data_IF_592676317041
#
_entry.id   IF_592676317041
#
_cell.length_a   1.000
_cell.length_b   1.000
_cell.length_c   1.000
_cell.angle_alpha   90.00
_cell.angle_beta   90.00
_cell.angle_gamma   90.00
#
_symmetry.space_group_name_H-M   'P 1'
#
loop_
_entity.id
_entity.type
_entity.pdbx_description
1 polymer ?
#
# COMPACT_ATOMS: atom_id res chain seq x y z
N UNK A 1 15.66 -16.60 -11.66
CA UNK A 1 16.52 -15.04 -11.24
C UNK A 1 16.59 -14.12 -10.63
N UNK A 2 16.84 -13.95 -9.48
CA UNK A 2 16.33 -12.76 -8.02
C UNK A 2 16.27 -11.78 -8.83
N UNK A 3 14.87 -10.77 -8.55
CA UNK A 3 14.70 -9.84 -9.03
C UNK A 3 15.62 -8.73 -8.30
N UNK A 4 16.41 -7.46 -9.05
CA UNK A 4 17.09 -6.34 -8.58
C UNK A 4 16.04 -5.25 -7.52
N UNK A 5 16.43 -4.67 -6.92
CA UNK A 5 16.03 -4.05 -6.12
C UNK A 5 14.62 -3.18 -6.79
N UNK A 6 15.27 -2.11 -7.96
CA UNK A 6 13.59 -1.67 -8.86
C UNK A 6 13.10 -2.61 -8.98
N UNK A 7 13.43 -3.52 -9.76
CA UNK A 7 12.25 -4.75 -10.03
C UNK A 7 11.06 -5.11 -9.08
N UNK A 8 12.12 -5.63 -8.12
CA UNK A 8 11.17 -5.86 -6.66
C UNK A 8 10.62 -4.67 -6.26
N UNK A 9 10.74 -3.48 -6.08
CA UNK A 9 10.06 -2.50 -5.09
C UNK A 9 8.69 -2.35 -6.15
N UNK A 10 8.95 -2.01 -7.61
CA UNK A 10 8.10 -1.90 -8.64
C UNK A 10 7.22 -3.23 -8.59
N UNK A 11 7.26 -4.40 -8.81
CA UNK A 11 6.87 -5.38 -8.50
C UNK A 11 5.94 -5.70 -7.19
N UNK A 12 6.15 -5.28 -5.94
CA UNK A 12 5.09 -5.08 -4.95
C UNK A 12 4.44 -3.66 -4.86
N UNK A 13 4.78 -2.80 -5.79
CA UNK A 13 4.01 -1.57 -5.46
C UNK A 13 2.64 -2.12 -6.87
N UNK A 14 3.12 -2.56 -7.63
CA UNK A 14 2.00 -3.70 -8.35
C UNK A 14 1.26 -4.41 -7.96
N UNK A 15 1.57 -4.99 -7.23
CA UNK A 15 0.59 -6.16 -6.23
C UNK A 15 -0.42 -5.68 -5.28
N UNK A 16 0.47 -4.59 -4.60
CA UNK A 16 -0.31 -3.25 -3.28
C UNK A 16 -1.28 -2.96 -4.14
N UNK A 17 -1.14 -2.07 -5.27
CA UNK A 17 -1.96 -1.48 -6.14
C UNK A 17 -3.39 -2.68 -6.45
N UNK A 18 -2.95 -3.98 -6.92
CA UNK A 18 -4.00 -4.64 -7.28
C UNK A 18 -4.72 -5.63 -5.78
N UNK A 19 -4.24 -5.73 -5.09
CA UNK A 19 -4.92 -6.46 -3.86
C UNK A 19 -5.87 -5.27 -2.87
N UNK A 20 -5.08 -3.86 -2.81
CA UNK A 20 -5.84 -2.86 -2.10
C UNK A 20 -6.88 -1.89 -2.75
N UNK A 21 -7.98 -1.75 -1.87
CA UNK A 21 -8.97 -1.65 -2.61
C UNK A 21 -9.22 0.12 -2.46
N UNK A 22 -8.38 0.60 -3.27
CA UNK A 22 -8.08 2.11 -3.27
C UNK A 22 -9.37 2.89 -3.55
N UNK A 23 -10.44 2.29 -4.43
CA UNK A 23 -11.70 2.90 -4.97
C UNK A 23 -13.05 2.87 -4.35
N UNK A 24 -12.69 2.58 -2.83
CA UNK A 24 -14.06 2.29 -1.68
C UNK A 24 -14.43 3.81 -1.76
N UNK A 25 -16.10 4.14 -2.36
CA UNK A 25 -16.50 5.09 -1.75
C UNK A 25 -16.61 5.35 -0.52
N UNK A 26 -15.93 7.00 -0.58
CA UNK A 26 -16.22 7.32 1.09
C UNK A 26 -17.17 7.53 2.08
N UNK A 27 -18.71 7.42 1.50
CA UNK A 27 -19.65 7.13 1.91
C UNK A 27 -20.13 5.50 2.41
N UNK A 28 -18.95 4.77 2.53
CA UNK A 28 -19.12 3.36 2.73
C UNK A 28 -17.99 3.40 3.93
N UNK A 29 -17.13 4.18 4.00
CA UNK A 29 -16.09 4.19 5.11
C UNK A 29 -16.04 4.33 6.39
N UNK A 30 -17.07 5.11 6.84
CA UNK A 30 -17.31 5.86 8.39
C UNK A 30 -18.32 5.39 8.72
N UNK A 31 -17.37 4.49 9.91
CA UNK A 31 -18.50 3.78 10.61
C UNK A 31 -18.31 4.52 12.20
N UNK A 32 -17.77 5.66 12.47
CA UNK A 32 -17.98 6.73 13.17
C UNK A 32 -16.76 6.38 14.70
N UNK A 33 -16.04 4.93 14.00
CA UNK A 33 -14.73 4.60 14.85
C UNK A 33 -13.71 4.84 14.10
N UNK A 34 -13.10 6.71 15.09
CA UNK A 34 -11.96 6.94 14.53
C UNK A 34 -10.37 6.48 15.03
N UNK A 35 -10.51 5.40 15.61
CA UNK A 35 -9.21 4.86 15.91
C UNK A 35 -8.82 3.77 14.57
N UNK A 36 -8.16 4.89 13.54
CA UNK A 36 -7.12 3.80 12.53
C UNK A 36 -8.71 3.52 11.50
N UNK A 37 -9.37 4.90 10.89
CA UNK A 37 -10.16 5.09 9.96
C UNK A 37 -9.17 4.43 8.36
N UNK A 38 -9.89 3.52 8.12
CA UNK A 38 -9.66 2.32 6.26
C UNK A 38 -9.40 3.46 5.57
N UNK A 39 -10.04 4.62 5.18
CA UNK A 39 -9.96 5.36 4.47
C UNK A 39 -8.28 6.40 4.50
N UNK A 40 -8.34 6.84 5.72
CA UNK A 40 -6.89 7.68 5.76
C UNK A 40 -5.80 6.57 5.81
N UNK A 41 -5.80 5.45 5.83
CA UNK A 41 -4.83 4.67 5.96
C UNK A 41 -4.88 3.53 4.35
N UNK A 42 -5.78 3.78 3.84
CA UNK A 42 -5.34 3.53 1.93
C UNK A 42 -4.69 4.76 1.48
N UNK A 43 -5.22 6.18 1.77
CA UNK A 43 -4.75 7.47 1.49
C UNK A 43 -3.16 7.65 1.78
N UNK A 44 -2.84 7.52 3.16
CA UNK A 44 -1.47 7.21 3.62
C UNK A 44 -1.09 6.40 2.07
N UNK A 45 -1.36 5.28 2.32
CA UNK A 45 -0.85 3.76 1.73
C UNK A 45 -0.65 4.45 -0.05
N UNK A 46 -1.74 5.14 -0.65
CA UNK A 46 -1.25 6.00 -1.75
C UNK A 46 -0.03 6.63 -1.94
N UNK A 47 0.02 7.36 -1.16
CA UNK A 47 0.79 8.35 -0.92
C UNK A 47 2.03 7.81 -0.73
N UNK A 48 2.57 6.56 0.01
CA UNK A 48 3.60 6.49 -0.29
C UNK A 48 4.08 5.25 -1.43
N UNK A 49 3.37 5.26 -2.25
CA UNK A 49 3.60 4.12 -3.29
C UNK A 49 3.42 4.99 -4.52
N UNK A 50 2.73 6.23 -4.88
CA UNK A 50 3.08 7.21 -5.59
C UNK A 50 4.48 7.47 -5.54
N UNK A 51 5.39 8.05 -4.69
CA UNK A 51 6.17 8.68 -3.64
C UNK A 51 7.47 7.30 -4.14
N UNK A 52 7.28 6.37 -3.96
CA UNK A 52 8.19 5.62 -4.55
C UNK A 52 7.77 5.15 -6.42
N UNK A 53 6.74 5.36 -7.26
CA UNK A 53 6.74 4.79 -8.48
C UNK A 53 8.08 6.50 -8.83
N UNK A 54 7.36 7.23 -8.05
CA UNK A 54 8.38 8.45 -8.77
C UNK A 54 9.52 8.68 -8.42
N UNK A 55 10.32 8.42 -7.48
CA UNK A 55 11.13 8.21 -7.55
C UNK A 55 12.33 6.99 -8.53
N UNK A 56 11.65 6.00 -8.22
CA UNK A 56 11.89 4.80 -9.23
C UNK A 56 11.76 5.66 -10.63
N UNK A 57 10.91 6.18 -11.46
CA UNK A 57 10.87 6.34 -12.38
C UNK A 57 12.09 7.71 -12.83
N UNK A 58 12.41 8.51 -11.79
CA UNK A 58 13.67 9.53 -11.49
C UNK A 58 14.91 8.55 -11.57
N UNK A 59 14.65 7.12 -11.29
CA UNK A 59 15.80 6.34 -11.17
C UNK A 59 16.56 6.15 -9.67
N UNK A 60 15.68 6.75 -8.80
CA UNK A 60 16.02 6.23 -7.35
C UNK A 60 16.15 4.66 -7.51
N UNK A 61 17.11 4.34 -6.04
CA UNK A 61 17.10 2.77 -6.16
C UNK A 61 16.88 2.69 -4.90
N UNK A 62 15.86 1.99 -4.69
CA UNK A 62 15.12 1.55 -3.11
C UNK A 62 16.17 0.54 -2.63
N UNK A 63 16.65 0.71 -1.45
CA UNK A 63 16.83 -0.14 -0.38
C UNK A 63 16.38 -1.14 0.20
N UNK A 64 17.16 -2.49 0.60
CA UNK A 64 15.99 -3.46 1.26
C UNK A 64 15.40 -3.16 2.03
N UNK A 65 15.88 -2.27 3.36
CA UNK A 65 15.14 -1.95 3.99
C UNK A 65 13.64 -0.91 3.81
N UNK A 66 13.95 -0.57 2.92
CA UNK A 66 12.51 0.64 2.09
C UNK A 66 11.87 -0.68 1.59
N UNK A 67 12.03 -1.56 0.84
CA UNK A 67 11.05 -2.18 0.64
C UNK A 67 10.56 -3.33 1.45
N UNK A 68 11.49 -3.77 2.82
CA UNK A 68 10.48 -3.90 3.54
C UNK A 68 9.68 -3.07 4.13
N UNK A 69 9.92 -1.71 4.61
CA UNK A 69 8.83 -0.97 5.08
C UNK A 69 8.09 -1.02 4.71
N UNK A 70 7.74 -0.77 3.11
CA UNK A 70 6.74 -0.68 1.91
C UNK A 70 5.87 -1.71 2.44
N UNK A 71 6.43 -3.04 2.14
CA UNK A 71 5.75 -4.41 2.25
C UNK A 71 5.51 -4.52 3.67
N UNK A 72 5.79 -4.61 4.51
CA UNK A 72 5.27 -4.64 6.14
C UNK A 72 4.01 -3.83 6.11
N UNK A 73 4.18 -2.41 6.20
CA UNK A 73 3.03 -1.25 5.89
C UNK A 73 2.01 -1.63 4.76
N UNK A 74 2.19 -2.11 4.01
CA UNK A 74 0.73 -2.30 2.82
C UNK A 74 0.19 -4.13 4.03
N UNK A 75 1.09 -4.74 4.13
CA UNK A 75 0.20 -5.75 4.92
C UNK A 75 -0.02 -5.50 6.51
N UNK A 76 0.00 -4.80 7.43
CA UNK A 76 -0.63 -4.11 7.95
C UNK A 76 -1.85 -3.58 7.56
N UNK A 77 -2.03 -2.48 6.75
CA UNK A 77 -3.21 -1.55 6.24
C UNK A 77 -4.20 -2.42 5.42
N UNK A 78 -3.53 -4.08 4.87
CA UNK A 78 -4.84 -4.92 4.60
C UNK A 78 -4.80 -5.97 5.76
N UNK A 79 -4.74 -5.82 6.52
CA UNK A 79 -5.38 -6.29 7.76
C UNK A 79 -6.45 -6.00 8.28
N UNK A 80 -6.13 -4.20 8.64
CA UNK A 80 -7.12 -3.68 8.78
C UNK A 80 -8.27 -3.39 7.48
N UNK A 81 -7.94 -3.41 6.27
CA UNK A 81 -9.28 -3.74 5.57
C UNK A 81 -10.35 -5.34 5.60
N UNK A 82 -9.35 -6.49 6.17
CA UNK A 82 -9.57 -7.42 6.46
C UNK A 82 -10.72 -7.26 7.32
N UNK A 83 -10.60 -6.52 8.63
CA UNK A 83 -11.45 -6.67 9.67
C UNK A 83 -12.95 -5.65 9.49
N UNK A 84 -12.63 -4.67 8.13
CA UNK A 84 -14.13 -4.35 8.05
C UNK A 84 -14.72 -4.95 6.73
N UNK A 85 -13.95 -5.79 6.26
CA UNK A 85 -14.57 -6.86 4.80
C UNK A 85 -14.50 -6.14 3.66
N UNK A 86 -13.45 -5.07 3.47
CA UNK A 86 -13.16 -4.58 2.50
C UNK A 86 -12.45 -5.40 1.70
N UNK A 87 -11.51 -6.53 1.89
CA UNK A 87 -10.61 -7.47 1.10
C UNK A 87 -11.07 -8.77 1.17
N UNK A 88 -10.64 -9.53 0.96
CA UNK A 88 -10.83 -11.19 1.01
C UNK A 88 -9.85 -11.71 2.13
N UNK A 89 -10.09 -12.70 2.70
CA UNK A 89 -9.82 -13.19 4.32
C UNK A 89 -8.90 -14.03 3.72
#
# INVERSE_FOLDING_TARGET
MKPDRTTAMRGLIKQVRKDMPFDIPEANVCTGQCNGCPKKLLDYLDAELEDWEYQLDAGDLPDFGEIKRIAKTSKKIYKVMQKYDFVDK
#
